data_IF_438854727362
#
_entry.id   IF_438854727362
#
_cell.length_a   1.000
_cell.length_b   1.000
_cell.length_c   1.000
_cell.angle_alpha   90.00
_cell.angle_beta   90.00
_cell.angle_gamma   90.00
#
_symmetry.space_group_name_H-M   'P 1'
#
loop_
_entity.id
_entity.type
_entity.pdbx_description
1 polymer ?
#
# COMPACT_ATOMS: atom_id res chain seq x y z
N UNK A 1 1.89 8.16 10.01
CA UNK A 1 1.88 6.35 9.66
C UNK A 1 0.32 6.27 9.35
N UNK A 2 0.27 5.81 8.24
CA UNK A 2 -1.46 5.58 8.10
C UNK A 2 -1.77 4.07 8.45
N UNK A 3 -3.29 4.02 8.33
CA UNK A 3 -3.60 2.60 9.00
C UNK A 3 -4.31 2.12 8.03
N UNK A 4 -3.62 0.64 7.86
CA UNK A 4 -4.07 0.06 7.01
C UNK A 4 -5.65 -0.75 7.14
N UNK A 5 -6.58 -0.64 5.89
CA UNK A 5 -7.88 -1.39 5.94
C UNK A 5 -7.93 -2.60 6.45
N UNK A 6 -8.28 -2.77 8.01
CA UNK A 6 -8.48 -4.10 8.53
C UNK A 6 -9.37 -5.03 7.54
N UNK A 7 -8.61 -5.99 7.83
CA UNK A 7 -9.19 -7.82 6.95
C UNK A 7 -9.66 -8.63 8.21
N UNK A 8 -9.93 -9.52 7.40
CA UNK A 8 -10.09 -10.86 8.21
C UNK A 8 -8.25 -11.41 8.60
N UNK A 9 -8.39 -12.00 9.77
CA UNK A 9 -7.07 -12.56 10.12
C UNK A 9 -6.55 -13.41 9.24
N UNK A 10 -7.12 -14.26 8.21
CA UNK A 10 -6.43 -15.02 7.26
C UNK A 10 -6.20 -14.06 6.12
N UNK A 11 -6.87 -13.06 6.13
CA UNK A 11 -6.46 -12.25 4.60
C UNK A 11 -5.21 -11.77 5.05
N UNK A 12 -5.05 -11.04 6.60
CA UNK A 12 -4.07 -10.47 6.74
C UNK A 12 -2.77 -11.16 6.74
N UNK A 13 -2.58 -12.57 7.33
CA UNK A 13 -1.91 -13.25 7.10
C UNK A 13 -1.02 -13.51 5.79
N UNK A 14 -2.23 -13.74 4.46
CA UNK A 14 -1.93 -13.59 3.26
C UNK A 14 -1.42 -12.59 2.67
N UNK A 15 -1.99 -11.13 2.85
CA UNK A 15 -1.40 -10.64 2.58
C UNK A 15 -0.27 -9.75 2.87
N UNK A 16 0.64 -10.20 4.08
CA UNK A 16 1.64 -9.78 5.12
C UNK A 16 2.68 -10.56 4.58
N UNK A 17 2.25 -12.26 4.09
CA UNK A 17 2.90 -13.13 3.78
C UNK A 17 3.22 -12.75 2.12
N UNK A 18 2.41 -12.18 1.49
CA UNK A 18 2.41 -11.94 -0.03
C UNK A 18 3.51 -10.58 -0.25
N UNK A 19 3.09 -9.58 0.46
CA UNK A 19 3.47 -8.44 -0.37
C UNK A 19 4.14 -7.59 1.08
N UNK A 20 4.22 -8.14 2.64
CA UNK A 20 4.50 -7.06 3.54
C UNK A 20 3.36 -5.88 3.43
N UNK A 21 2.29 -6.00 3.43
CA UNK A 21 1.61 -4.73 2.79
C UNK A 21 1.26 -3.93 4.64
N UNK A 22 0.98 -5.02 5.52
CA UNK A 22 0.79 -4.26 6.57
C UNK A 22 1.69 -3.33 7.29
N UNK A 23 2.80 -3.98 7.49
CA UNK A 23 4.25 -3.92 7.40
C UNK A 23 4.93 -2.22 7.04
N UNK A 24 4.32 -2.37 5.43
CA UNK A 24 4.85 -1.44 4.84
C UNK A 24 3.86 0.06 4.79
N UNK A 25 2.78 -0.20 5.04
CA UNK A 25 1.63 0.70 5.42
C UNK A 25 1.74 1.68 6.68
N UNK A 26 2.46 1.08 7.61
CA UNK A 26 2.62 1.52 9.02
C UNK A 26 3.74 1.64 9.16
N UNK A 27 4.80 1.51 8.17
CA UNK A 27 6.01 2.51 8.33
C UNK A 27 6.48 3.45 7.33
N UNK A 28 4.80 4.05 6.08
CA UNK A 28 4.20 4.69 5.56
C UNK A 28 5.80 4.44 4.32
N UNK A 29 5.46 3.69 3.79
CA UNK A 29 6.27 3.17 2.61
C UNK A 29 5.26 2.27 1.65
N UNK A 30 5.66 2.16 0.65
CA UNK A 30 5.05 1.83 -0.54
C UNK A 30 5.45 0.17 -0.41
N UNK A 31 4.87 -0.58 -0.59
CA UNK A 31 5.67 -2.52 -0.50
C UNK A 31 6.35 -2.72 -1.58
N UNK A 32 7.25 -3.45 -1.16
CA UNK A 32 8.47 -3.44 -1.37
C UNK A 32 8.42 -4.17 -2.93
N UNK A 33 9.54 -4.12 -4.02
CA UNK A 33 9.76 -4.82 -5.18
C UNK A 33 9.80 -6.58 -4.83
N UNK A 34 9.16 -7.17 -6.21
CA UNK A 34 8.60 -6.59 -7.27
C UNK A 34 7.13 -5.92 -6.80
N UNK A 35 5.99 -5.85 -5.89
CA UNK A 35 5.30 -5.32 -6.27
C UNK A 35 4.78 -3.86 -6.36
N UNK A 36 5.61 -2.97 -5.66
CA UNK A 36 6.08 -1.83 -5.41
C UNK A 36 7.06 -1.43 -5.40
N UNK A 37 7.61 -0.18 -5.25
CA UNK A 37 8.67 0.31 -5.18
C UNK A 37 9.49 0.25 -3.96
N UNK A 38 9.20 -0.03 -2.77
CA UNK A 38 9.72 0.36 -1.03
C UNK A 38 9.73 1.59 -1.35
N UNK A 39 9.80 2.30 -1.85
CA UNK A 39 10.50 3.81 -1.23
C UNK A 39 9.19 4.59 -0.27
N UNK A 40 9.30 5.59 0.46
CA UNK A 40 8.42 6.20 1.49
C UNK A 40 7.64 6.96 0.59
N UNK A 41 6.44 6.83 1.48
CA UNK A 41 5.19 7.47 1.07
C UNK A 41 5.06 8.85 1.20
N UNK A 42 4.72 9.79 -0.35
CA UNK A 42 4.87 11.32 -0.09
C UNK A 42 3.16 11.61 -0.10
N UNK A 43 2.86 12.73 -1.02
CA UNK A 43 1.47 13.29 -1.04
C UNK A 43 0.63 12.05 -2.20
N UNK A 44 -1.04 12.55 -1.78
CA UNK A 44 -1.80 11.54 -2.73
C UNK A 44 -1.90 12.71 -3.36
N UNK A 45 -2.79 12.21 -4.52
CA UNK A 45 -3.13 13.48 -5.79
C UNK A 45 -4.48 13.78 -5.17
N UNK A 46 -5.43 12.45 -4.75
CA UNK A 46 -6.83 12.52 -3.92
C UNK A 46 -6.84 11.41 -2.81
N UNK A 47 -8.28 11.79 -2.43
CA UNK A 47 -8.34 11.26 -1.03
C UNK A 47 -9.00 9.31 -1.32
N UNK A 48 -9.44 9.41 -2.91
CA UNK A 48 -9.49 7.86 -3.63
C UNK A 48 -8.00 6.95 -3.52
N UNK A 49 -7.00 7.88 -3.69
CA UNK A 49 -5.52 7.41 -3.49
C UNK A 49 -4.50 7.03 -2.43
N UNK A 50 -5.62 8.04 -1.47
CA UNK A 50 -4.95 7.47 -0.20
C UNK A 50 -5.49 6.43 0.43
N UNK A 51 -6.87 6.59 0.08
CA UNK A 51 -7.96 5.05 0.30
C UNK A 51 -7.15 3.78 -0.16
N UNK A 52 -7.14 3.90 -1.30
CA UNK A 52 -6.48 3.00 -1.94
C UNK A 52 -5.06 2.34 -1.65
N UNK A 53 -3.98 3.19 -1.23
CA UNK A 53 -2.90 3.18 -0.31
C UNK A 53 -3.30 2.21 0.71
N UNK A 54 -4.07 2.98 1.99
CA UNK A 54 -3.90 2.28 2.93
C UNK A 54 -4.94 0.46 2.62
N UNK A 55 -5.49 0.25 1.29
CA UNK A 55 -6.01 -1.14 1.14
C UNK A 55 -4.88 -1.75 0.68
N UNK A 56 -4.37 -1.42 -0.58
CA UNK A 56 -3.27 -1.89 -1.35
C UNK A 56 -1.38 -2.20 -0.98
N UNK A 57 -1.43 -0.85 -0.30
CA UNK A 57 -0.12 -0.68 0.16
C UNK A 57 0.87 0.20 -1.21
N UNK A 58 0.25 0.55 -2.06
CA UNK A 58 0.96 1.25 -3.29
C UNK A 58 1.22 2.78 -2.87
N UNK A 59 2.11 3.30 -2.93
CA UNK A 59 2.23 4.32 -3.44
C UNK A 59 1.57 4.90 -4.66
N UNK A 60 1.02 6.43 -4.45
CA UNK A 60 0.76 7.24 -5.96
C UNK A 60 1.45 7.38 -7.41
N UNK A 61 2.84 6.72 -7.50
CA UNK A 61 2.86 6.43 -8.07
C UNK A 61 2.94 4.99 -8.80
N UNK A 62 2.91 3.92 -7.88
CA UNK A 62 3.18 2.67 -8.55
C UNK A 62 1.47 2.42 -8.56
N UNK A 63 0.52 3.24 -7.69
CA UNK A 63 -0.77 3.49 -8.23
C UNK A 63 -1.08 3.90 -9.74
N UNK A 64 -0.77 4.82 -9.96
CA UNK A 64 -0.44 5.44 -11.36
C UNK A 64 -0.25 4.28 -12.54
N UNK A 65 1.02 3.75 -12.14
CA UNK A 65 1.59 2.73 -13.26
C UNK A 65 0.63 1.73 -13.47
N UNK A 66 0.41 1.36 -12.34
CA UNK A 66 -0.72 0.24 -12.50
C UNK A 66 -2.34 0.68 -13.09
N UNK A 67 -2.84 1.86 -12.68
CA UNK A 67 -3.94 1.96 -13.12
C UNK A 67 -3.78 3.08 -14.43
N UNK A 68 -3.07 3.98 -14.96
CA UNK A 68 -2.89 4.31 -16.20
C UNK A 68 -3.33 6.02 -16.10
N UNK A 69 -3.62 6.38 -14.83
CA UNK A 69 -3.82 7.67 -14.39
C UNK A 69 -3.40 8.95 -14.12
#
# INVERSE_FOLDING_TARGET
>A
MATPTPKSPEIESLLEGFSGRTSAIEANRCVDEPIGCGKPVMDFKDDPSEDEYRTSGLCQICQDEVFGN
#
